data_IF_402409807400
#
_entry.id   IF_402409807400
#
_cell.length_a   1.000
_cell.length_b   1.000
_cell.length_c   1.000
_cell.angle_alpha   90.00
_cell.angle_beta   90.00
_cell.angle_gamma   90.00
#
_symmetry.space_group_name_H-M   'P 1'
#
loop_
_entity.id
_entity.type
_entity.pdbx_description
1 polymer ?
#
# COMPACT_ATOMS: atom_id res chain seq x y z
N UNK A 1 33.75 34.60 33.54
CA UNK A 1 32.29 35.15 32.28
C UNK A 1 32.61 33.60 31.48
N UNK A 2 32.84 32.27 31.65
CA UNK A 2 32.87 31.06 30.77
C UNK A 2 31.87 30.31 30.23
N UNK A 3 30.80 30.07 31.51
CA UNK A 3 29.53 29.05 31.76
C UNK A 3 28.20 29.68 30.80
N UNK A 4 28.17 31.02 30.38
CA UNK A 4 26.97 30.93 30.06
C UNK A 4 26.68 30.26 28.42
N UNK A 5 27.69 30.59 27.81
CA UNK A 5 27.92 29.85 26.44
C UNK A 5 27.53 28.24 26.57
N UNK A 6 27.81 27.88 27.03
CA UNK A 6 27.81 26.09 27.40
C UNK A 6 26.58 25.34 27.73
N UNK A 7 25.77 26.38 28.44
CA UNK A 7 24.18 26.34 29.18
C UNK A 7 23.30 26.57 27.65
N UNK A 8 23.76 27.36 26.80
CA UNK A 8 22.71 27.91 25.72
C UNK A 8 23.32 26.81 24.76
N UNK A 9 23.86 26.39 24.19
CA UNK A 9 24.55 25.39 23.55
C UNK A 9 24.06 23.67 24.02
N UNK A 10 23.95 23.45 25.17
CA UNK A 10 22.78 22.80 25.64
C UNK A 10 21.58 22.76 25.33
N UNK A 11 20.82 24.10 25.56
CA UNK A 11 19.48 24.07 25.54
C UNK A 11 19.24 23.98 24.03
N UNK A 12 19.60 24.55 22.64
CA UNK A 12 19.85 24.70 21.35
C UNK A 12 19.99 22.93 20.77
N UNK A 13 21.03 22.06 21.54
CA UNK A 13 20.86 20.90 21.42
C UNK A 13 19.65 19.82 21.84
N UNK A 14 19.31 20.18 22.74
CA UNK A 14 17.71 19.85 23.45
C UNK A 14 16.84 20.28 22.85
N UNK A 15 16.76 21.31 22.12
CA UNK A 15 15.35 21.76 21.72
C UNK A 15 15.58 21.29 20.65
N UNK A 16 16.80 20.94 19.37
CA UNK A 16 17.15 20.26 18.24
C UNK A 16 17.05 18.87 17.75
N UNK A 17 16.87 18.07 19.49
CA UNK A 17 16.57 16.65 19.30
C UNK A 17 15.22 16.66 19.98
N UNK A 18 14.78 17.64 20.44
CA UNK A 18 12.62 17.37 20.49
C UNK A 18 12.13 17.51 19.00
N UNK A 19 12.57 18.53 18.00
CA UNK A 19 11.99 18.84 17.20
C UNK A 19 12.28 17.36 16.03
N UNK A 20 13.26 16.72 15.86
CA UNK A 20 13.65 15.44 15.36
C UNK A 20 13.29 14.14 15.85
N UNK A 21 12.07 14.24 16.82
CA UNK A 21 11.35 13.08 17.22
C UNK A 21 9.88 12.81 17.44
N UNK A 22 9.14 13.53 16.37
CA UNK A 22 8.08 13.53 15.53
C UNK A 22 7.27 13.95 14.65
N UNK A 23 8.42 13.05 13.94
CA UNK A 23 7.08 13.49 12.46
C UNK A 23 6.37 12.35 12.59
N UNK A 24 5.10 12.29 13.59
CA UNK A 24 3.95 11.52 13.63
C UNK A 24 4.03 11.16 12.00
N UNK A 25 4.24 10.15 11.01
CA UNK A 25 3.77 9.79 10.19
C UNK A 25 2.18 10.40 9.93
N UNK A 26 1.30 11.01 9.33
CA UNK A 26 -0.12 11.39 9.28
C UNK A 26 -1.03 9.55 8.65
N UNK A 27 -1.44 9.70 9.95
CA UNK A 27 -2.72 8.64 9.63
C UNK A 27 -3.76 8.59 9.19
N UNK A 28 -4.49 8.38 8.31
CA UNK A 28 -5.26 8.70 7.09
C UNK A 28 -6.21 7.11 7.38
N UNK A 29 -7.53 7.09 7.83
CA UNK A 29 -9.11 6.53 7.71
C UNK A 29 -9.30 6.02 6.10
N UNK A 30 -9.19 4.67 5.32
CA UNK A 30 -9.69 4.94 3.75
C UNK A 30 -10.80 3.76 4.33
N UNK A 31 -11.71 4.10 3.43
CA UNK A 31 -12.93 3.21 3.95
C UNK A 31 -12.93 3.13 1.52
N UNK A 32 -13.27 1.86 0.99
CA UNK A 32 -13.35 1.72 -0.21
C UNK A 32 -13.20 0.03 -0.49
N UNK A 33 -13.46 -0.15 -2.10
CA UNK A 33 -13.69 -1.64 -2.17
C UNK A 33 -12.11 -1.59 -2.91
N UNK A 34 -11.98 -3.42 -2.41
CA UNK A 34 -10.79 -3.70 -2.98
C UNK A 34 -11.23 -4.00 -4.35
N UNK A 35 -9.95 -4.30 -5.40
CA UNK A 35 -10.73 -4.27 -6.63
C UNK A 35 -9.64 -5.48 -7.40
N UNK A 36 -8.15 -5.11 -7.40
CA UNK A 36 -7.31 -6.02 -7.33
C UNK A 36 -5.72 -6.49 -6.54
N UNK A 37 -4.85 -7.07 -6.40
CA UNK A 37 -3.80 -7.61 -5.64
C UNK A 37 -3.10 -7.83 -6.87
N UNK A 38 -1.28 -7.16 -6.12
CA UNK A 38 -0.56 -7.66 -6.51
C UNK A 38 0.33 -8.00 -5.89
N UNK A 39 1.46 -9.17 -6.39
CA UNK A 39 2.58 -9.42 -5.04
C UNK A 39 4.27 -9.00 -6.11
N UNK A 40 4.30 -8.59 -5.17
CA UNK A 40 5.59 -8.35 -6.08
C UNK A 40 6.46 -9.48 -5.88
N UNK A 41 6.99 -9.35 -7.28
CA UNK A 41 7.80 -10.24 -8.09
C UNK A 41 7.48 -12.04 -7.67
N UNK A 42 6.29 -12.60 -8.34
CA UNK A 42 6.03 -13.88 -8.03
C UNK A 42 7.47 -15.08 -8.08
N UNK A 43 8.67 -14.16 -8.94
CA UNK A 43 9.55 -15.14 -9.00
C UNK A 43 10.58 -15.43 -7.82
N UNK A 44 10.59 -14.43 -6.46
CA UNK A 44 11.30 -14.31 -5.52
C UNK A 44 10.88 -14.92 -4.45
N UNK A 45 11.19 -16.06 -4.46
CA UNK A 45 10.81 -16.64 -2.72
C UNK A 45 10.57 -15.58 -1.79
N UNK A 46 9.71 -14.97 -1.34
CA UNK A 46 9.51 -14.21 -0.34
C UNK A 46 10.36 -14.95 0.92
N UNK A 47 11.44 -14.77 1.59
CA UNK A 47 12.47 -15.04 2.67
C UNK A 47 12.00 -14.97 3.72
N UNK A 48 11.45 -13.60 4.38
CA UNK A 48 11.46 -12.87 5.12
C UNK A 48 10.26 -11.61 5.27
N UNK A 49 10.35 -10.72 5.03
CA UNK A 49 9.05 -9.85 4.87
C UNK A 49 8.43 -9.65 3.17
N UNK A 50 6.91 -9.72 2.84
CA UNK A 50 6.91 -10.02 1.74
C UNK A 50 6.04 -8.93 1.96
N UNK A 51 5.47 -8.25 0.30
CA UNK A 51 4.85 -7.43 0.43
C UNK A 51 3.52 -7.49 -0.73
N UNK A 52 2.19 -7.52 -0.06
CA UNK A 52 0.92 -7.59 -0.96
C UNK A 52 0.49 -6.25 -1.41
N UNK A 53 0.38 -6.08 -2.51
CA UNK A 53 -0.19 -4.64 -3.01
C UNK A 53 -1.54 -4.44 -3.64
N UNK A 54 -2.43 -4.01 -2.58
CA UNK A 54 -3.85 -3.66 -2.92
C UNK A 54 -4.38 -2.62 -3.43
N UNK A 55 -4.71 -2.88 -4.38
CA UNK A 55 -5.63 -1.46 -5.34
C UNK A 55 -6.82 -1.10 -4.37
N UNK A 56 -6.96 -0.26 -4.50
CA UNK A 56 -8.76 0.31 -3.90
C UNK A 56 -9.08 1.48 -4.66
N UNK A 57 -10.58 1.11 -4.88
CA UNK A 57 -11.35 2.11 -4.78
C UNK A 57 -11.77 2.85 -3.83
N UNK A 58 -11.52 4.18 -3.61
CA UNK A 58 -11.68 4.69 -2.58
C UNK A 58 -13.83 5.30 -2.86
N UNK A 59 -14.03 5.39 -1.72
CA UNK A 59 -15.18 6.18 -1.07
C UNK A 59 -15.28 6.94 -0.51
N UNK A 60 -14.44 7.88 0.24
CA UNK A 60 -13.84 8.90 1.04
C UNK A 60 -12.72 9.85 1.16
N UNK A 61 -12.03 9.87 0.25
CA UNK A 61 -10.84 10.28 -0.76
C UNK A 61 -11.65 11.10 -1.62
N UNK A 62 -11.95 12.32 -1.80
CA UNK A 62 -12.77 13.04 -3.27
C UNK A 62 -11.52 13.16 -4.29
N UNK A 63 -10.25 13.90 -4.08
CA UNK A 63 -8.97 13.47 -4.34
C UNK A 63 -8.34 12.13 -4.92
N UNK A 64 -8.61 11.00 -4.23
CA UNK A 64 -7.90 10.06 -4.80
C UNK A 64 -8.69 8.87 -4.86
N UNK A 65 -9.43 9.05 -6.05
CA UNK A 65 -10.42 8.16 -6.48
C UNK A 65 -9.96 6.07 -5.94
N UNK A 66 -8.89 6.53 -6.47
CA UNK A 66 -8.23 4.86 -6.43
C UNK A 66 -6.63 5.46 -5.68
N UNK A 67 -6.37 4.22 -5.08
CA UNK A 67 -5.43 4.18 -3.84
C UNK A 67 -4.57 2.61 -4.00
N UNK A 68 -3.21 2.60 -3.76
CA UNK A 68 -2.28 1.27 -3.99
C UNK A 68 -2.08 1.07 -2.25
N UNK A 69 -2.46 0.10 -1.68
CA UNK A 69 -2.18 -0.26 -0.14
C UNK A 69 -1.10 -1.45 -0.39
N UNK A 70 -0.06 -1.10 0.15
CA UNK A 70 1.15 -2.21 0.81
C UNK A 70 0.89 -2.96 1.97
N UNK A 71 0.93 -4.04 2.26
CA UNK A 71 0.69 -4.92 3.74
C UNK A 71 1.76 -5.54 3.36
N UNK A 72 2.56 -5.16 4.34
CA UNK A 72 3.99 -5.53 4.82
C UNK A 72 3.20 -7.43 6.22
N UNK A 73 3.82 -8.27 5.75
CA UNK A 73 3.77 -9.91 6.32
C UNK A 73 4.67 -10.66 6.28
N UNK A 74 4.72 -11.63 7.00
CA UNK A 74 6.13 -12.63 6.90
C UNK A 74 5.64 -14.32 6.54
N UNK A 75 4.14 -13.87 6.58
CA UNK A 75 3.15 -14.92 6.59
C UNK A 75 2.02 -15.17 6.38
N UNK A 76 1.18 -15.95 6.03
CA UNK A 76 -0.08 -15.97 5.44
C UNK A 76 -1.04 -15.48 6.68
N UNK A 77 -0.42 -16.13 8.07
CA UNK A 77 -0.76 -16.53 9.62
C UNK A 77 -0.83 -14.72 10.35
N UNK A 78 0.24 -14.03 9.32
CA UNK A 78 0.15 -12.54 9.94
C UNK A 78 -1.06 -11.80 9.20
N UNK A 79 -1.16 -11.82 7.85
CA UNK A 79 -2.05 -11.35 7.51
C UNK A 79 -3.39 -11.26 7.91
N UNK A 80 -3.81 -13.08 8.58
CA UNK A 80 -5.23 -13.19 9.28
C UNK A 80 -5.14 -12.29 10.59
N UNK A 81 -3.82 -12.30 11.62
CA UNK A 81 -3.50 -11.22 12.31
C UNK A 81 -3.92 -9.73 12.47
N UNK A 82 -3.54 -9.51 11.13
CA UNK A 82 -4.03 -7.84 10.61
C UNK A 82 -5.04 -7.93 10.00
N UNK A 83 -6.00 -8.66 10.51
CA UNK A 83 -7.78 -8.81 9.56
C UNK A 83 -7.74 -9.02 8.07
N UNK A 84 -6.66 -8.96 7.60
CA UNK A 84 -6.45 -9.41 6.00
C UNK A 84 -6.92 -10.78 5.71
N UNK A 85 -7.95 -11.34 5.81
CA UNK A 85 -8.47 -12.77 5.81
C UNK A 85 -7.61 -12.99 4.30
N UNK A 86 -7.74 -14.29 4.51
CA UNK A 86 -7.74 -14.65 2.15
C UNK A 86 -8.97 -14.27 1.65
N UNK A 87 -9.97 -14.66 1.98
CA UNK A 87 -11.68 -14.50 1.79
C UNK A 87 -11.57 -12.96 1.34
N UNK A 88 -11.18 -11.96 1.72
CA UNK A 88 -10.86 -10.28 1.90
C UNK A 88 -10.47 -10.13 0.58
N UNK A 89 -9.37 -10.80 0.07
CA UNK A 89 -8.72 -11.06 -1.19
C UNK A 89 -8.98 -12.20 -2.11
N UNK A 90 -10.23 -12.70 -1.79
CA UNK A 90 -10.99 -13.57 -3.07
C UNK A 90 -12.06 -13.07 -3.87
N UNK A 91 -12.52 -12.13 -3.67
CA UNK A 91 -14.01 -11.25 -3.92
C UNK A 91 -13.66 -10.01 -3.47
N UNK A 92 -14.29 -9.23 -4.52
CA UNK A 92 -14.31 -7.47 -4.26
C UNK A 92 -15.24 -7.86 -3.28
N UNK A 93 -14.51 -6.95 -1.98
CA UNK A 93 -15.11 -6.89 -1.14
C UNK A 93 -14.61 -5.20 -0.08
N UNK A 94 -15.50 -4.37 0.49
CA UNK A 94 -15.71 -2.64 0.97
C UNK A 94 -14.37 -3.30 2.37
N UNK A 95 -13.80 -2.52 2.33
CA UNK A 95 -12.93 -2.79 3.44
C UNK A 95 -12.77 -1.29 4.23
N UNK A 96 -12.65 -1.01 5.39
CA UNK A 96 -12.19 -0.23 6.23
C UNK A 96 -11.24 -0.08 6.75
N UNK A 97 -9.86 0.24 6.44
CA UNK A 97 -8.73 0.38 7.62
C UNK A 97 -8.07 1.63 7.46
N UNK A 98 -6.89 1.93 8.27
CA UNK A 98 -5.68 3.03 8.63
C UNK A 98 -4.62 2.61 8.08
N UNK A 99 -4.08 4.01 7.14
CA UNK A 99 -2.51 3.76 6.81
C UNK A 99 -1.71 4.65 6.91
N UNK A 100 -0.72 5.21 6.36
CA UNK A 100 0.39 5.94 6.43
C UNK A 100 0.67 6.07 4.86
N UNK A 101 0.96 7.64 4.57
CA UNK A 101 1.50 7.28 3.54
C UNK A 101 2.70 7.10 3.57
N UNK A 102 2.87 6.21 1.78
CA UNK A 102 4.03 5.67 2.19
C UNK A 102 5.02 6.56 1.42
N UNK A 103 6.15 6.38 1.94
CA UNK A 103 7.55 7.22 1.13
C UNK A 103 7.97 7.57 -0.15
N UNK A 104 7.09 6.66 -0.54
CA UNK A 104 6.86 6.63 -1.92
C UNK A 104 5.36 7.38 -2.50
N UNK A 105 4.98 8.33 -2.55
CA UNK A 105 3.84 9.32 -2.26
C UNK A 105 3.02 9.19 -3.18
N UNK A 106 3.23 8.58 -4.67
CA UNK A 106 2.12 8.13 -5.92
C UNK A 106 2.98 6.97 -6.35
N UNK A 107 2.62 6.01 -7.18
CA UNK A 107 2.91 5.12 -8.07
C UNK A 107 1.84 5.31 -9.48
N UNK A 108 2.40 5.23 -10.66
CA UNK A 108 2.04 4.54 -11.61
C UNK A 108 1.35 3.51 -11.95
N UNK A 109 -0.20 3.33 -12.02
CA UNK A 109 -0.88 1.99 -12.45
C UNK A 109 -0.84 1.58 -13.66
N UNK A 110 0.39 0.84 -13.92
CA UNK A 110 0.52 0.33 -15.19
C UNK A 110 -0.36 -0.82 -15.77
N UNK A 111 -0.54 -0.98 -16.68
CA UNK A 111 -1.30 -1.70 -18.05
C UNK A 111 -0.28 -2.97 -17.87
N UNK A 112 -1.19 -3.90 -17.58
CA UNK A 112 -0.07 -5.50 -17.98
C UNK A 112 -1.09 -6.15 -18.70
N UNK A 113 -0.47 -6.54 -19.85
CA UNK A 113 -1.23 -7.39 -21.06
C UNK A 113 -1.63 -8.38 -20.37
N UNK A 114 -3.07 -8.96 -20.44
CA UNK A 114 -3.62 -10.65 -20.14
C UNK A 114 -2.77 -11.69 -21.35
N UNK A 115 -2.12 -12.22 -20.87
CA UNK A 115 -1.23 -13.34 -22.26
C UNK A 115 -2.27 -14.28 -22.61
N UNK A 116 -3.78 -14.20 -22.60
CA UNK A 116 -5.08 -15.24 -23.05
C UNK A 116 -5.09 -14.39 -25.00
N UNK A 117 -4.61 -13.31 -24.97
CA UNK A 117 -4.55 -13.26 -26.62
C UNK A 117 -3.24 -12.86 -27.61
N UNK A 118 -2.54 -12.66 -27.18
CA UNK A 118 -1.33 -12.54 -27.99
C UNK A 118 -0.54 -14.43 -28.43
N UNK A 119 -1.36 -14.33 -29.84
CA UNK A 119 -1.32 -14.90 -31.03
C UNK A 119 0.07 -14.48 -31.77
N UNK A 120 1.24 -14.80 -31.29
CA UNK A 120 2.24 -13.81 -31.46
C UNK A 120 3.28 -14.09 -30.60
N UNK A 121 4.55 -14.66 -31.17
CA UNK A 121 5.54 -15.21 -30.35
C UNK A 121 5.91 -13.70 -29.26
N UNK A 122 5.31 -14.25 -27.94
CA UNK A 122 5.24 -13.03 -26.81
C UNK A 122 7.05 -13.59 -26.17
N UNK A 123 8.03 -12.43 -25.94
CA UNK A 123 8.99 -12.57 -25.60
C UNK A 123 9.45 -13.10 -24.61
N UNK A 124 10.28 -13.89 -24.23
CA UNK A 124 10.53 -14.32 -23.15
C UNK A 124 11.10 -13.62 -21.91
N UNK A 125 10.61 -12.12 -21.90
CA UNK A 125 10.75 -11.18 -21.02
C UNK A 125 8.78 -11.08 -20.61
N UNK A 126 8.12 -12.26 -20.62
CA UNK A 126 6.49 -12.34 -20.58
C UNK A 126 6.83 -11.47 -19.00
N UNK A 127 6.37 -10.42 -18.76
CA UNK A 127 6.00 -9.82 -18.37
C UNK A 127 4.50 -10.33 -17.03
N UNK A 128 5.36 -10.65 -15.77
CA UNK A 128 4.16 -11.31 -14.70
C UNK A 128 3.01 -10.33 -14.55
N UNK A 129 2.00 -11.15 -14.37
CA UNK A 129 0.34 -10.46 -14.18
C UNK A 129 0.58 -9.83 -12.71
N UNK A 130 1.10 -8.20 -12.73
CA UNK A 130 1.37 -7.34 -11.88
C UNK A 130 0.34 -7.06 -10.65
N UNK A 131 -1.11 -7.00 -11.45
CA UNK A 131 -2.26 -7.23 -11.06
C UNK A 131 -3.38 -8.62 -10.92
N UNK A 132 -4.19 -9.08 -10.01
CA UNK A 132 -4.78 -10.44 -10.18
C UNK A 132 -6.17 -9.34 -9.72
N UNK A 133 -7.26 -9.15 -10.82
CA UNK A 133 -8.42 -8.72 -10.38
C UNK A 133 -9.27 -9.80 -9.37
N UNK A 134 -10.34 -9.03 -8.54
CA UNK A 134 -10.95 -9.71 -7.84
C UNK A 134 -12.15 -10.05 -8.76
N UNK A 135 -12.88 -11.27 -8.45
CA UNK A 135 -14.14 -12.08 -8.48
C UNK A 135 -15.10 -10.15 -8.48
N UNK A 136 -15.93 -9.83 -9.04
CA UNK A 136 -17.08 -9.06 -9.22
C UNK A 136 -16.23 -7.65 -8.63
N UNK A 137 -14.96 -7.23 -9.49
CA UNK A 137 -14.65 -5.94 -9.85
C UNK A 137 -14.54 -5.42 -11.33
N UNK A 138 -15.07 -6.53 -11.81
CA UNK A 138 -15.18 -6.06 -13.58
C UNK A 138 -16.24 -5.14 -14.09
N UNK A 139 -17.14 -3.82 -13.17
CA UNK A 139 -17.35 -2.85 -13.10
C UNK A 139 -16.65 -1.35 -12.73
N UNK A 140 -15.56 -1.70 -12.80
CA UNK A 140 -14.36 -0.89 -12.11
C UNK A 140 -13.93 -0.47 -13.25
N UNK A 141 -13.45 1.13 -13.65
CA UNK A 141 -12.52 1.77 -14.90
C UNK A 141 -11.51 1.64 -14.30
N UNK A 142 -10.21 0.51 -14.24
CA UNK A 142 -8.50 1.11 -13.39
C UNK A 142 -8.45 2.30 -14.16
N UNK A 143 -7.26 3.00 -13.11
CA UNK A 143 -6.30 4.03 -13.62
C UNK A 143 -5.39 4.11 -14.26
N UNK A 144 -5.27 3.27 -15.07
CA UNK A 144 -4.14 3.02 -15.64
C UNK A 144 -3.37 4.04 -16.05
N UNK A 145 -2.20 4.38 -16.31
CA UNK A 145 -1.21 5.25 -17.10
C UNK A 145 -1.13 6.71 -15.81
N UNK A 146 -1.95 6.75 -14.86
CA UNK A 146 -2.79 7.30 -13.95
C UNK A 146 -1.55 7.60 -12.56
N UNK A 147 -1.02 8.27 -11.53
CA UNK A 147 -0.38 8.22 -10.71
C UNK A 147 -1.03 7.96 -9.58
N UNK A 148 -1.19 7.37 -8.89
CA UNK A 148 -2.45 6.82 -7.64
C UNK A 148 -0.69 6.95 -6.42
N UNK A 149 -1.94 7.45 -5.73
CA UNK A 149 -1.65 7.57 -3.98
C UNK A 149 -1.36 6.20 -3.83
N UNK A 150 0.02 5.64 -3.06
CA UNK A 150 0.17 5.01 -2.22
C UNK A 150 0.41 5.04 -0.51
N UNK A 151 0.01 3.87 0.15
CA UNK A 151 -0.32 4.05 1.47
C UNK A 151 0.76 2.46 1.92
N UNK A 152 1.00 2.71 3.32
CA UNK A 152 1.40 1.45 4.12
C UNK A 152 0.35 1.39 5.35
N UNK A 153 0.05 -0.05 5.09
CA UNK A 153 -0.81 -0.39 6.14
C UNK A 153 0.93 -0.75 7.43
N UNK A 154 0.06 -0.26 8.36
CA UNK A 154 0.91 -0.61 9.98
C UNK A 154 0.06 -1.61 10.85
N UNK A 155 0.60 -2.54 11.35
CA UNK A 155 -0.06 -3.68 11.94
C UNK A 155 -1.81 -3.51 12.51
N UNK A 156 -2.71 -3.48 11.43
CA UNK A 156 -4.29 -3.65 12.44
C UNK A 156 -5.08 -3.37 11.99
N UNK A 157 -6.05 -3.83 11.52
CA UNK A 157 -7.54 -3.93 10.91
C UNK A 157 -7.87 -3.14 9.89
N UNK A 158 -7.77 -4.24 9.43
CA UNK A 158 -8.58 -4.20 8.02
C UNK A 158 -9.80 -4.67 8.47
N UNK A 159 -11.26 -3.93 8.78
CA UNK A 159 -12.54 -4.29 8.94
C UNK A 159 -13.52 -4.76 7.66
N UNK A 160 -14.19 -5.64 7.52
CA UNK A 160 -15.28 -5.72 6.24
C UNK A 160 -16.47 -4.79 6.47
N UNK A 161 -16.56 -3.74 5.91
CA UNK A 161 -17.63 -2.89 5.43
C UNK A 161 -19.33 -3.28 4.84
N UNK A 162 -20.21 -3.13 5.53
CA UNK A 162 -21.43 -3.30 4.61
C UNK A 162 -21.66 -2.63 3.30
#
# INVERSE_FOLDING_TARGET
>A
MKHKSIFLVLVVLALCSLAVRTQEKERKTVKGTVIAYGTFDPLIPCYHVCNLSILVKTDNLQDAPYVIVNVRHMDDRHLEKQGLHSELIKKSNRLEFTATISETHTIVLEEFLRTANASGNVDKRVKTKAWTFLEGSAQYDLPFGQYVPNYDVEIGRFRKIK
#
